data_IF_237381135732
#
_entry.id   IF_237381135732
#
_cell.length_a   1.000
_cell.length_b   1.000
_cell.length_c   1.000
_cell.angle_alpha   90.00
_cell.angle_beta   90.00
_cell.angle_gamma   90.00
#
_symmetry.space_group_name_H-M   'P 1'
#
loop_
_entity.id
_entity.type
_entity.pdbx_description
1 polymer ?
#
# COMPACT_ATOMS: atom_id res chain seq x y z
N UNK A 1 8.26 -45.65 26.33
CA UNK A 1 8.65 -45.23 25.29
C UNK A 1 7.56 -44.33 24.83
N UNK A 2 6.22 -44.54 24.88
CA UNK A 2 5.07 -43.89 23.97
C UNK A 2 4.51 -42.40 24.14
N UNK A 3 4.83 -42.54 25.56
CA UNK A 3 5.09 -40.72 25.74
C UNK A 3 5.32 -39.60 25.47
N UNK A 4 7.04 -39.67 24.96
CA UNK A 4 7.82 -38.94 24.79
C UNK A 4 7.57 -38.92 22.84
N UNK A 5 6.96 -40.00 22.07
CA UNK A 5 6.38 -39.68 21.20
C UNK A 5 5.42 -39.05 20.90
N UNK A 6 4.34 -38.75 21.77
CA UNK A 6 3.01 -38.19 21.57
C UNK A 6 3.27 -36.69 21.76
N UNK A 7 4.08 -36.48 22.91
CA UNK A 7 4.69 -35.26 23.18
C UNK A 7 5.71 -34.00 22.09
N UNK A 8 6.44 -35.51 21.56
CA UNK A 8 7.07 -34.74 20.02
C UNK A 8 5.98 -33.89 19.35
N UNK A 9 5.02 -35.13 18.67
CA UNK A 9 3.85 -34.55 17.86
C UNK A 9 3.14 -33.82 18.00
N UNK A 10 2.55 -33.74 19.47
CA UNK A 10 1.66 -32.19 19.71
C UNK A 10 2.99 -30.70 20.02
N UNK A 11 4.56 -30.83 20.14
CA UNK A 11 5.57 -30.05 19.76
C UNK A 11 5.48 -29.50 18.15
N UNK A 12 5.68 -30.44 17.29
CA UNK A 12 5.95 -30.50 15.99
C UNK A 12 4.42 -29.52 15.24
N UNK A 13 3.01 -30.21 15.63
CA UNK A 13 1.80 -29.51 15.54
C UNK A 13 1.82 -28.05 16.22
N UNK A 14 2.52 -27.42 17.01
CA UNK A 14 2.15 -26.22 17.83
C UNK A 14 3.09 -25.20 16.97
N UNK A 15 4.39 -25.37 16.55
CA UNK A 15 4.99 -24.95 15.76
C UNK A 15 4.57 -24.29 13.52
N UNK A 16 3.49 -25.81 13.46
CA UNK A 16 3.03 -25.75 12.39
C UNK A 16 1.99 -24.58 12.19
N UNK A 17 1.43 -23.79 13.26
CA UNK A 17 0.35 -22.64 13.42
C UNK A 17 1.25 -21.46 13.74
N UNK A 18 1.84 -21.58 13.79
CA UNK A 18 2.45 -19.92 13.90
C UNK A 18 3.10 -19.20 12.36
N UNK A 19 2.33 -20.43 11.26
CA UNK A 19 2.80 -19.58 9.90
C UNK A 19 1.78 -19.18 9.24
N UNK A 20 0.66 -18.45 9.55
CA UNK A 20 -0.43 -17.88 9.42
C UNK A 20 0.11 -16.12 9.34
N UNK A 21 0.59 -16.23 8.16
CA UNK A 21 0.65 -14.69 7.59
C UNK A 21 0.31 -13.81 7.89
N UNK A 22 1.11 -12.89 8.53
CA UNK A 22 1.02 -11.16 8.97
C UNK A 22 1.13 -10.84 7.36
N UNK A 23 0.07 -10.93 6.41
CA UNK A 23 -0.03 -10.06 5.28
C UNK A 23 0.36 -8.69 5.27
N UNK A 24 1.73 -8.02 5.16
CA UNK A 24 2.48 -6.93 4.57
C UNK A 24 1.58 -6.60 3.98
N UNK A 25 0.58 -5.81 3.60
CA UNK A 25 -0.33 -5.13 2.62
C UNK A 25 1.17 -4.22 1.92
N UNK A 26 1.88 -4.95 1.16
CA UNK A 26 2.24 -4.38 0.42
C UNK A 26 2.11 -3.56 -0.84
N UNK A 27 1.48 -2.31 -0.85
CA UNK A 27 0.79 -1.11 -1.52
C UNK A 27 1.78 -0.76 -2.93
N UNK A 28 2.82 -1.19 -2.65
CA UNK A 28 4.18 -0.40 -3.18
C UNK A 28 3.99 -1.40 -4.95
N UNK A 29 3.32 -2.90 -4.89
CA UNK A 29 2.90 -3.44 -6.37
C UNK A 29 2.01 -2.79 -7.09
N UNK A 30 1.30 -1.57 -6.72
CA UNK A 30 0.49 -0.64 -7.18
C UNK A 30 1.37 -0.01 -7.95
N UNK A 31 1.90 0.53 -8.03
CA UNK A 31 3.02 1.71 -7.78
C UNK A 31 4.07 1.64 -8.67
N UNK A 32 4.39 2.68 -9.06
CA UNK A 32 5.72 2.56 -10.12
C UNK A 32 6.86 2.53 -8.56
N UNK A 33 7.10 3.15 -7.96
CA UNK A 33 7.93 3.72 -6.86
C UNK A 33 6.93 3.14 -5.55
N UNK A 34 7.96 3.10 -4.93
CA UNK A 34 7.49 3.30 -2.92
C UNK A 34 6.44 5.06 -2.80
N UNK A 35 6.50 5.08 -2.18
CA UNK A 35 5.98 6.50 -1.95
C UNK A 35 5.50 6.17 -0.26
N UNK A 36 6.20 7.72 0.54
CA UNK A 36 5.39 7.76 2.05
C UNK A 36 4.00 7.76 2.18
N UNK A 37 3.43 6.79 3.46
CA UNK A 37 2.45 7.01 3.82
C UNK A 37 1.58 7.45 4.84
N UNK A 38 1.64 8.95 4.29
CA UNK A 38 1.54 10.20 4.92
C UNK A 38 0.24 10.34 5.25
N UNK A 39 -1.05 9.87 4.69
CA UNK A 39 -2.21 9.53 5.46
C UNK A 39 -2.55 8.94 6.47
N UNK A 40 -1.82 7.29 6.53
CA UNK A 40 -1.49 6.80 7.86
C UNK A 40 -1.36 7.01 8.68
N UNK A 41 0.31 8.37 8.81
CA UNK A 41 0.62 9.00 9.47
C UNK A 41 0.15 10.00 10.44
N UNK A 42 -0.95 10.47 9.74
CA UNK A 42 -1.28 11.90 9.86
C UNK A 42 -2.57 11.03 10.50
N UNK A 43 -3.56 9.75 10.09
CA UNK A 43 -4.63 9.30 11.24
C UNK A 43 -3.85 8.60 12.09
N UNK A 44 -2.90 8.36 12.45
CA UNK A 44 -2.18 7.70 13.99
C UNK A 44 -1.88 8.50 14.93
N UNK A 45 -1.36 9.89 14.38
CA UNK A 45 -0.96 10.91 15.37
C UNK A 45 -2.17 12.11 15.21
N UNK A 46 -3.06 11.71 14.71
CA UNK A 46 -3.86 12.72 14.79
C UNK A 46 -3.99 13.58 15.42
N UNK A 47 -4.25 13.38 17.33
CA UNK A 47 -4.10 14.25 18.55
C UNK A 47 -2.66 15.06 18.39
N UNK A 48 -1.74 14.36 17.85
CA UNK A 48 -0.44 14.89 18.10
C UNK A 48 -0.37 16.38 16.98
N UNK A 49 -0.94 16.18 16.05
CA UNK A 49 -0.64 17.20 14.88
C UNK A 49 -1.77 18.65 14.93
N UNK A 50 -2.20 18.84 16.19
CA UNK A 50 -3.27 19.96 15.97
C UNK A 50 -3.99 20.10 15.08
N UNK A 51 -4.88 19.29 14.25
CA UNK A 51 -5.24 19.90 13.28
C UNK A 51 -6.42 20.58 13.43
N UNK A 52 -6.95 21.29 13.05
CA UNK A 52 -8.14 22.28 12.91
C UNK A 52 -9.37 21.03 12.30
N UNK A 53 -10.59 21.83 12.43
CA UNK A 53 -11.86 21.13 11.83
C UNK A 53 -11.54 21.25 10.34
N UNK A 54 -10.95 22.04 10.02
CA UNK A 54 -11.31 22.84 8.73
C UNK A 54 -9.93 21.68 7.46
N UNK A 55 -8.78 21.68 8.36
CA UNK A 55 -7.85 20.67 7.82
C UNK A 55 -8.31 19.04 8.06
N UNK A 56 -9.29 18.98 8.73
CA UNK A 56 -9.44 17.55 8.66
C UNK A 56 -10.56 17.47 7.22
N UNK A 57 -11.50 18.36 7.42
CA UNK A 57 -12.56 18.36 6.28
C UNK A 57 -11.43 18.33 4.88
N UNK A 58 -10.22 18.75 4.61
CA UNK A 58 -9.79 19.01 3.50
C UNK A 58 -8.67 17.85 3.21
N UNK A 59 -8.55 17.17 4.35
CA UNK A 59 -7.94 15.66 4.12
C UNK A 59 -8.32 14.84 3.59
N UNK A 60 -9.89 14.98 4.32
CA UNK A 60 -11.10 14.16 3.92
C UNK A 60 -11.54 13.95 2.60
N UNK A 61 -11.47 15.23 2.14
CA UNK A 61 -11.84 15.54 0.92
C UNK A 61 -10.86 15.43 -0.16
N UNK A 62 -9.79 15.26 0.22
CA UNK A 62 -8.38 14.62 -0.95
C UNK A 62 -9.27 13.33 -0.81
N UNK A 63 -9.04 12.32 0.15
CA UNK A 63 -8.81 10.97 0.12
C UNK A 63 -10.25 10.50 -0.18
N UNK A 64 -10.88 11.24 -0.36
CA UNK A 64 -12.63 11.40 -1.23
C UNK A 64 -12.47 11.54 -2.21
N UNK A 65 -11.58 12.01 -3.24
CA UNK A 65 -11.20 12.79 -4.36
C UNK A 65 -10.35 11.16 -4.96
N UNK A 66 -9.38 10.70 -4.33
CA UNK A 66 -8.54 10.31 -4.95
C UNK A 66 -8.22 8.58 -4.98
N UNK A 67 -8.56 8.44 -3.25
CA UNK A 67 -8.67 6.53 -3.92
C UNK A 67 -9.81 6.20 -4.19
N UNK A 68 -10.80 6.29 -4.72
CA UNK A 68 -11.66 5.88 -5.78
C UNK A 68 -11.02 5.50 -6.70
N UNK A 69 -10.09 6.53 -7.19
CA UNK A 69 -9.40 6.38 -8.41
C UNK A 69 -8.36 5.65 -8.52
N UNK A 70 -7.74 5.31 -7.57
CA UNK A 70 -6.94 4.79 -7.16
C UNK A 70 -6.99 3.05 -7.28
N UNK A 71 -8.27 3.22 -6.28
CA UNK A 71 -8.69 1.84 -6.48
C UNK A 71 -9.61 0.94 -7.40
N UNK A 72 -10.34 2.16 -8.01
CA UNK A 72 -10.16 1.33 -9.44
C UNK A 72 -8.70 0.69 -10.25
N UNK A 73 -7.98 1.82 -10.62
CA UNK A 73 -6.66 1.23 -11.04
C UNK A 73 -6.12 0.30 -10.49
N UNK A 74 -5.41 0.02 -9.19
CA UNK A 74 -5.54 -1.33 -8.37
C UNK A 74 -6.17 -2.25 -9.16
N UNK A 75 -7.86 -2.16 -9.38
CA UNK A 75 -8.99 -3.69 -10.09
C UNK A 75 -8.01 -4.14 -11.55
N UNK A 76 -7.89 -2.94 -11.60
CA UNK A 76 -7.43 -3.34 -13.32
C UNK A 76 -5.76 -3.49 -13.33
N UNK A 77 -5.05 -3.40 -12.77
CA UNK A 77 -3.31 -3.87 -12.37
C UNK A 77 -3.39 -5.28 -11.97
N UNK A 78 -4.61 -5.54 -11.16
CA UNK A 78 -4.95 -7.04 -10.35
C UNK A 78 -5.35 -7.86 -11.41
N UNK A 79 -5.93 -7.50 -12.46
CA UNK A 79 -6.50 -8.42 -13.70
C UNK A 79 -5.60 -8.40 -14.11
N UNK A 80 -4.48 -7.50 -15.01
CA UNK A 80 -3.49 -7.79 -16.41
C UNK A 80 -2.21 -8.75 -15.28
N UNK A 81 -2.43 -8.50 -14.38
CA UNK A 81 -1.21 -9.30 -13.64
C UNK A 81 -1.77 -10.98 -13.92
N UNK A 82 -3.02 -11.18 -13.64
CA UNK A 82 -3.67 -12.59 -13.72
C UNK A 82 -3.61 -12.56 -15.01
N UNK A 83 -4.22 -12.30 -15.53
CA UNK A 83 -3.88 -11.73 -17.46
C UNK A 83 -2.43 -12.36 -18.07
N UNK A 84 -1.60 -11.36 -17.42
CA UNK A 84 0.15 -11.70 -17.74
C UNK A 84 0.72 -13.16 -17.36
N UNK A 85 0.10 -13.50 -16.05
CA UNK A 85 0.63 -15.08 -15.56
C UNK A 85 -0.13 -15.92 -16.53
N UNK A 86 -1.00 -15.90 -16.60
CA UNK A 86 -1.84 -17.33 -17.60
C UNK A 86 -0.98 -16.74 -19.12
N UNK A 87 -0.99 -15.88 -19.68
CA UNK A 87 -0.01 -15.89 -20.94
C UNK A 87 1.36 -16.57 -20.95
N UNK A 88 1.88 -16.10 -19.54
CA UNK A 88 3.57 -16.74 -19.19
C UNK A 88 3.62 -18.29 -19.22
N UNK A 89 2.40 -18.71 -18.35
CA UNK A 89 2.20 -20.23 -18.24
C UNK A 89 1.64 -21.03 -19.37
N UNK A 90 0.77 -20.39 -20.40
CA UNK A 90 0.41 -21.22 -21.57
C UNK A 90 1.29 -20.62 -22.68
N UNK A 91 2.06 -20.17 -22.69
CA UNK A 91 3.43 -19.65 -23.71
C UNK A 91 2.54 -19.02 -25.18
N UNK A 92 2.15 -17.71 -24.65
CA UNK A 92 1.39 -16.72 -24.96
C UNK A 92 2.18 -15.99 -26.03
N UNK A 93 1.89 -15.14 -26.79
CA UNK A 93 2.41 -14.57 -28.02
C UNK A 93 3.53 -13.60 -27.30
N UNK A 94 4.59 -13.44 -27.63
CA UNK A 94 5.23 -12.15 -26.76
C UNK A 94 4.76 -11.13 -27.29
N UNK A 95 4.10 -10.80 -28.04
CA UNK A 95 3.59 -8.99 -28.54
C UNK A 95 2.25 -8.92 -27.64
N UNK A 96 1.73 -10.09 -27.27
CA UNK A 96 0.71 -9.49 -26.14
C UNK A 96 1.24 -9.12 -24.95
N UNK A 97 2.46 -10.49 -24.37
CA UNK A 97 2.78 -10.30 -23.12
C UNK A 97 3.92 -8.83 -23.25
N UNK A 98 4.34 -8.49 -24.27
CA UNK A 98 4.52 -6.71 -24.16
C UNK A 98 3.70 -6.18 -24.02
N UNK A 99 2.36 -6.10 -24.70
CA UNK A 99 1.25 -4.72 -24.56
C UNK A 99 1.04 -5.57 -23.24
N UNK A 100 0.59 -5.82 -22.67
CA UNK A 100 0.32 -6.26 -20.82
C UNK A 100 1.31 -5.25 -19.87
N UNK A 101 2.94 -5.76 -20.16
CA UNK A 101 3.83 -5.18 -20.32
C UNK A 101 3.82 -3.55 -19.41
N UNK A 102 3.27 -2.82 -21.09
CA UNK A 102 3.65 -1.81 -21.36
C UNK A 102 1.85 -1.22 -20.48
N UNK A 103 0.97 -1.30 -20.33
CA UNK A 103 -0.31 -1.03 -19.58
C UNK A 103 0.12 -1.38 -18.58
N UNK A 104 0.39 -2.21 -18.06
CA UNK A 104 0.83 -2.56 -16.37
C UNK A 104 1.88 -1.24 -16.11
N UNK A 105 2.55 -1.16 -16.62
CA UNK A 105 3.73 0.08 -16.46
C UNK A 105 3.14 1.33 -16.45
N UNK A 106 2.11 1.86 -17.29
CA UNK A 106 1.34 2.41 -17.33
C UNK A 106 0.58 3.04 -16.20
N UNK A 107 -0.54 2.06 -16.30
CA UNK A 107 -1.48 2.13 -14.58
C UNK A 107 -0.58 2.40 -13.43
N UNK A 108 0.60 2.16 -13.59
CA UNK A 108 1.07 1.65 -12.18
C UNK A 108 1.86 3.17 -11.98
N UNK A 109 2.18 3.89 -12.94
CA UNK A 109 2.25 5.52 -13.25
C UNK A 109 1.60 5.71 -12.88
N UNK A 110 0.89 6.35 -13.55
CA UNK A 110 -0.75 6.80 -13.13
C UNK A 110 -1.19 6.87 -11.65
N UNK A 111 -1.46 5.79 -11.42
CA UNK A 111 -1.66 5.61 -9.90
C UNK A 111 -0.74 6.26 -8.84
N UNK A 112 0.90 6.14 -9.23
CA UNK A 112 1.46 7.23 -8.32
C UNK A 112 1.64 8.26 -8.47
N UNK A 113 0.93 8.90 -9.80
CA UNK A 113 0.49 10.53 -10.11
C UNK A 113 -0.70 11.39 -9.34
N UNK A 114 -1.90 9.94 -9.27
CA UNK A 114 -2.88 10.58 -8.44
C UNK A 114 -1.96 10.31 -7.05
N UNK A 115 -1.65 9.14 -6.41
CA UNK A 115 -1.15 9.00 -5.15
C UNK A 115 0.13 10.64 -4.54
N UNK A 116 0.74 10.98 -5.63
CA UNK A 116 1.83 12.14 -5.24
C UNK A 116 0.16 13.55 -5.40
N UNK A 117 -0.48 13.26 -6.21
CA UNK A 117 -1.39 14.60 -6.21
C UNK A 117 -2.23 14.95 -4.79
N UNK A 118 -3.01 13.55 -4.46
CA UNK A 118 -3.43 13.31 -3.30
C UNK A 118 -2.44 13.93 -1.97
N UNK A 119 -1.29 13.75 -1.74
CA UNK A 119 -0.42 14.09 -0.41
C UNK A 119 0.21 15.31 -0.96
N UNK A 120 0.43 15.71 -2.04
CA UNK A 120 0.33 17.43 -2.09
C UNK A 120 -1.03 18.48 -1.98
N UNK A 121 -1.85 17.88 -2.28
CA UNK A 121 -3.12 18.47 -1.81
C UNK A 121 -3.45 18.39 -0.45
N UNK A 122 -3.27 17.67 0.62
CA UNK A 122 -3.21 17.11 1.60
C UNK A 122 -2.05 17.90 2.51
N UNK A 123 -0.57 18.33 1.81
CA UNK A 123 0.50 18.81 2.63
C UNK A 123 -0.21 20.31 2.01
N UNK A 124 -0.82 21.05 0.94
CA UNK A 124 -1.21 22.25 0.81
C UNK A 124 -2.27 22.85 2.04
N UNK A 125 -2.78 22.23 2.74
CA UNK A 125 -3.68 22.30 3.65
C UNK A 125 -2.97 22.29 5.29
N UNK A 126 -1.53 22.14 4.91
CA UNK A 126 -1.23 21.81 6.50
C UNK A 126 -0.16 23.14 6.75
N UNK A 127 -0.49 23.29 8.29
CA UNK A 127 1.67 24.32 8.24
C UNK A 127 2.37 24.31 8.01
N UNK A 128 3.66 24.75 7.96
CA UNK A 128 5.07 24.05 7.51
C UNK A 128 5.20 22.79 8.73
N UNK A 129 4.92 23.72 10.34
CA UNK A 129 5.13 23.30 11.46
C UNK A 129 4.44 21.87 11.49
N UNK A 130 3.17 21.65 11.28
CA UNK A 130 2.86 20.43 11.09
C UNK A 130 3.54 19.24 10.17
N UNK A 131 3.46 19.84 8.61
CA UNK A 131 4.11 19.02 7.60
C UNK A 131 5.74 18.49 8.35
N UNK A 132 6.59 19.70 9.18
CA UNK A 132 7.65 19.01 9.32
C UNK A 132 7.30 17.71 10.55
N UNK A 133 6.48 18.07 11.24
CA UNK A 133 6.06 16.89 12.18
C UNK A 133 5.57 15.77 11.53
N UNK A 134 5.08 15.93 10.64
CA UNK A 134 4.85 14.28 9.90
C UNK A 134 5.82 13.84 9.10
N UNK A 135 7.22 14.63 8.31
CA UNK A 135 8.46 13.91 8.03
C UNK A 135 9.55 13.60 9.11
N UNK A 136 9.00 13.66 10.48
CA UNK A 136 9.77 13.21 11.35
C UNK A 136 9.71 11.89 11.67
N UNK A 137 8.03 11.75 11.21
CA UNK A 137 7.22 10.70 12.01
C UNK A 137 8.05 9.61 10.59
N UNK A 138 7.47 10.05 9.39
CA UNK A 138 8.31 8.95 8.29
C UNK A 138 9.40 8.66 8.32
N UNK A 139 10.18 9.71 8.97
CA UNK A 139 11.89 9.08 9.29
C UNK A 139 11.73 8.52 10.44
N UNK A 140 11.96 8.05 11.03
CA UNK A 140 11.09 7.34 12.77
C UNK A 140 12.42 7.95 13.33
N UNK A 141 12.38 9.42 13.40
CA UNK A 141 12.78 10.22 14.50
C UNK A 141 11.89 10.99 15.79
N UNK A 142 12.21 10.33 16.45
CA UNK A 142 11.01 10.78 18.15
C UNK A 142 11.64 12.30 18.28
N UNK A 143 10.30 13.05 17.73
CA UNK A 143 10.07 14.12 18.62
C UNK A 143 10.09 14.46 19.69
#
# INVERSE_FOLDING_TARGET
>A
MERRKIFLIGLILFFLMKGSFAGEKNFDKYFLSSYPDIIKVILDNKDQLNLSTTQNEAIEAAISQYEPMINERKKQIDQLEKDLQDLILHGGESSKIKSIILKLAQLKSENLVLKIKEIREIQNNLTESQYKKILSYLEGKSI
#
